data_IF_717356823801
#
_entry.id   IF_717356823801
#
_cell.length_a   1.000
_cell.length_b   1.000
_cell.length_c   1.000
_cell.angle_alpha   90.00
_cell.angle_beta   90.00
_cell.angle_gamma   90.00
#
_symmetry.space_group_name_H-M   'P 1'
#
loop_
_entity.id
_entity.type
_entity.pdbx_description
1 polymer ?
#
# COMPACT_ATOMS: atom_id res chain seq x y z
N UNK A 1 -26.90 -11.11 -3.53
CA UNK A 1 -27.16 -10.20 -1.83
C UNK A 1 -26.11 -9.56 -1.50
N UNK A 2 -25.97 -7.72 -1.68
CA UNK A 2 -24.58 -7.14 -1.01
C UNK A 2 -24.82 -7.22 0.36
N UNK A 3 -24.40 -7.72 1.42
CA UNK A 3 -24.58 -7.36 2.42
C UNK A 3 -23.39 -6.48 2.83
N UNK A 4 -24.44 -4.90 3.16
CA UNK A 4 -23.62 -3.88 3.81
C UNK A 4 -23.14 -4.13 4.42
N UNK A 5 -21.85 -3.57 4.76
CA UNK A 5 -21.52 -3.90 6.50
C UNK A 5 -21.57 -2.81 7.06
N UNK A 6 -22.40 -2.57 7.95
CA UNK A 6 -22.42 -1.37 9.09
C UNK A 6 -21.23 -0.39 9.00
N UNK A 7 -21.00 0.43 8.57
CA UNK A 7 -20.06 1.87 8.59
C UNK A 7 -18.81 1.89 9.92
N UNK A 8 -19.42 1.95 10.95
CA UNK A 8 -18.07 1.15 11.98
C UNK A 8 -17.68 0.17 11.79
N UNK A 9 -18.40 -1.35 11.00
CA UNK A 9 -17.39 -2.01 10.99
C UNK A 9 -16.21 -2.66 9.87
N UNK A 10 -16.75 -1.33 8.79
CA UNK A 10 -15.98 -1.21 7.38
C UNK A 10 -14.69 -0.30 8.25
N UNK A 11 -15.09 0.70 8.83
CA UNK A 11 -13.68 1.81 9.77
C UNK A 11 -12.85 0.83 10.48
N UNK A 12 -13.77 0.31 11.22
CA UNK A 12 -12.77 -1.13 12.17
C UNK A 12 -11.77 -2.11 11.07
N UNK A 13 -12.25 -2.38 10.37
CA UNK A 13 -11.58 -3.00 9.25
C UNK A 13 -10.45 -2.66 8.53
N UNK A 14 -10.77 -1.34 7.99
CA UNK A 14 -9.81 -0.65 7.06
C UNK A 14 -8.85 0.13 8.45
N UNK A 15 -8.74 0.25 9.56
CA UNK A 15 -7.96 0.58 10.64
C UNK A 15 -7.01 -0.36 10.97
N UNK A 16 -7.72 -1.31 11.44
CA UNK A 16 -7.00 -2.48 11.76
C UNK A 16 -6.01 -2.91 10.48
N UNK A 17 -6.45 -3.07 9.07
CA UNK A 17 -5.82 -3.36 7.71
C UNK A 17 -4.48 -2.43 7.70
N UNK A 18 -4.91 -1.16 7.57
CA UNK A 18 -3.88 -0.28 7.86
C UNK A 18 -2.21 -0.35 9.22
N UNK A 19 -3.10 -0.68 9.80
CA UNK A 19 -2.36 -1.06 11.46
C UNK A 19 -1.32 -2.01 10.87
N UNK A 20 -1.80 -3.11 10.58
CA UNK A 20 -0.99 -4.56 10.17
C UNK A 20 0.11 -4.04 8.56
N UNK A 21 -0.71 -3.19 7.99
CA UNK A 21 0.38 -3.19 6.60
C UNK A 21 1.39 -2.39 7.05
N UNK A 22 0.77 -1.19 8.17
CA UNK A 22 2.47 -0.06 8.98
C UNK A 22 3.83 -1.49 9.44
N UNK A 23 2.88 -2.85 10.03
CA UNK A 23 3.84 -3.10 10.81
C UNK A 23 4.72 -3.85 9.47
N UNK A 24 3.93 -4.12 8.55
CA UNK A 24 4.68 -5.13 7.48
C UNK A 24 5.77 -4.34 7.25
N UNK A 25 5.56 -3.03 6.79
CA UNK A 25 7.06 -2.05 6.37
C UNK A 25 8.01 -1.94 7.25
N UNK A 26 7.63 -2.25 9.14
CA UNK A 26 8.61 -2.06 9.55
C UNK A 26 9.16 -3.37 9.42
N UNK A 27 8.48 -4.77 9.50
CA UNK A 27 9.30 -5.81 9.64
C UNK A 27 10.26 -6.00 7.93
N UNK A 28 9.99 -5.40 7.01
CA UNK A 28 10.92 -5.46 6.00
C UNK A 28 12.12 -4.12 6.43
N UNK A 29 11.75 -3.17 6.66
CA UNK A 29 13.03 -2.37 7.17
C UNK A 29 13.59 -2.69 8.05
N UNK A 30 13.71 -3.79 9.37
CA UNK A 30 14.21 -4.41 9.99
C UNK A 30 15.02 -5.99 9.15
N UNK A 31 14.25 -6.23 8.54
CA UNK A 31 15.07 -7.39 7.77
C UNK A 31 16.12 -7.25 7.08
N UNK A 32 15.64 -5.83 5.88
CA UNK A 32 16.61 -5.84 4.96
C UNK A 32 18.16 -5.34 5.07
N UNK A 33 18.33 -5.51 6.45
CA UNK A 33 19.95 -5.16 6.73
C UNK A 33 20.64 -6.45 6.68
N UNK A 34 19.77 -7.59 6.84
CA UNK A 34 19.94 -8.87 7.81
C UNK A 34 19.82 -10.07 5.97
N UNK A 35 18.94 -9.55 5.52
CA UNK A 35 18.48 -10.33 4.08
C UNK A 35 18.86 -9.48 2.60
N UNK A 36 18.84 -10.31 1.79
CA UNK A 36 18.98 -9.90 0.56
C UNK A 36 17.31 -9.31 0.01
N UNK A 37 17.57 -8.52 -0.61
CA UNK A 37 16.03 -7.98 -0.94
C UNK A 37 15.42 -8.94 -2.19
N UNK A 38 16.03 -9.93 -2.33
CA UNK A 38 14.90 -11.26 -3.25
C UNK A 38 14.71 -11.96 -2.47
N UNK A 39 15.22 -11.94 -0.72
CA UNK A 39 14.62 -13.43 -0.03
C UNK A 39 13.59 -12.73 0.41
N UNK A 40 13.87 -11.14 0.75
CA UNK A 40 12.27 -10.18 1.29
C UNK A 40 11.19 -10.45 0.51
N UNK A 41 11.49 -10.04 -0.48
CA UNK A 41 10.21 -10.28 -1.60
C UNK A 41 9.52 -11.85 -1.83
N UNK A 42 10.64 -12.78 -1.96
CA UNK A 42 9.87 -14.43 -1.82
C UNK A 42 8.92 -14.15 -0.26
N UNK A 43 9.67 -14.17 0.53
CA UNK A 43 8.41 -14.04 1.70
C UNK A 43 7.28 -13.17 1.79
N UNK A 44 7.88 -12.36 1.15
CA UNK A 44 6.59 -10.83 1.13
C UNK A 44 5.61 -11.59 -0.29
N UNK A 45 6.34 -12.40 -1.44
CA UNK A 45 4.78 -12.89 -2.09
C UNK A 45 3.98 -14.37 -2.14
N UNK A 46 5.48 -15.46 -1.44
CA UNK A 46 4.77 -16.74 -1.12
C UNK A 46 3.51 -16.53 -0.32
N UNK A 47 4.02 -15.98 0.95
CA UNK A 47 3.10 -15.82 2.28
C UNK A 47 1.75 -15.75 1.88
N UNK A 48 1.16 -14.46 1.41
CA UNK A 48 0.20 -14.20 1.19
C UNK A 48 -0.54 -15.03 -0.49
N UNK A 49 0.23 -15.49 -0.83
CA UNK A 49 -0.17 -16.65 -2.41
C UNK A 49 -0.65 -17.77 -1.44
N UNK A 50 -0.07 -18.38 -0.53
CA UNK A 50 0.20 -19.94 0.46
C UNK A 50 -1.57 -19.32 0.90
N UNK A 51 -1.90 -18.38 1.91
CA UNK A 51 -2.97 -17.92 2.30
C UNK A 51 -4.39 -18.10 1.51
N UNK A 52 -4.08 -17.07 0.65
CA UNK A 52 -5.30 -17.27 -0.78
C UNK A 52 -5.36 -18.47 -0.94
N UNK A 53 -4.39 -19.20 -1.50
CA UNK A 53 -4.30 -20.63 -2.24
C UNK A 53 -5.33 -21.19 -1.57
N UNK A 54 -4.96 -21.47 0.46
CA UNK A 54 -5.67 -22.21 0.95
C UNK A 54 -7.47 -22.02 1.14
N UNK A 55 -6.95 -20.61 1.30
CA UNK A 55 -8.88 -19.91 1.13
C UNK A 55 -9.30 -20.04 0.35
N UNK A 56 -9.16 -20.45 -0.57
CA UNK A 56 -9.64 -20.74 -2.34
C UNK A 56 -10.01 -22.34 -1.88
N UNK A 57 -9.28 -22.84 -1.87
CA UNK A 57 -9.26 -24.41 -1.21
C UNK A 57 -10.72 -24.74 -0.19
N UNK A 58 -10.75 -24.24 0.82
CA UNK A 58 -11.57 -23.76 1.70
C UNK A 58 -13.15 -23.48 1.77
N UNK A 59 -12.73 -22.55 0.35
CA UNK A 59 -14.58 -21.93 -0.60
C UNK A 59 -14.74 -22.53 -1.38
N UNK A 60 -14.08 -23.90 -1.65
CA UNK A 60 -14.76 -24.65 -3.13
C UNK A 60 -14.52 -23.76 -4.35
N UNK A 61 -13.83 -22.45 -4.25
CA UNK A 61 -13.32 -21.75 -5.61
C UNK A 61 -11.79 -22.29 -6.18
N UNK A 62 -12.34 -22.51 -7.78
CA UNK A 62 -10.97 -22.74 -8.40
C UNK A 62 -10.54 -21.32 -8.61
N UNK A 63 -8.83 -21.55 -8.42
CA UNK A 63 -8.12 -20.53 -8.41
C UNK A 63 -8.14 -20.16 -10.20
N UNK A 64 -7.94 -21.31 -10.89
CA UNK A 64 -7.07 -21.07 -12.06
C UNK A 64 -8.47 -21.17 -13.10
N UNK A 65 -10.07 -20.35 -12.51
CA UNK A 65 -11.02 -20.49 -13.43
C UNK A 65 -10.51 -19.39 -14.62
N UNK A 66 -10.57 -19.83 -15.47
CA UNK A 66 -10.27 -18.83 -17.26
C UNK A 66 -11.07 -17.47 -17.00
N UNK A 67 -12.30 -17.48 -16.06
CA UNK A 67 -12.97 -16.58 -16.18
C UNK A 67 -12.25 -15.48 -15.35
N UNK A 68 -11.16 -15.47 -14.60
CA UNK A 68 -10.24 -14.75 -13.83
C UNK A 68 -9.06 -14.00 -14.71
N UNK A 69 -9.04 -15.01 -15.82
CA UNK A 69 -7.65 -14.23 -17.21
C UNK A 69 -8.47 -13.60 -18.20
N UNK A 70 -8.40 -12.46 -17.41
CA UNK A 70 -8.52 -11.33 -18.57
C UNK A 70 -7.53 -10.07 -18.59
N UNK A 71 -7.16 -9.97 -19.75
CA UNK A 71 -6.44 -8.83 -19.67
C UNK A 71 -5.92 -7.47 -18.77
N UNK A 72 -7.26 -7.32 -18.36
CA UNK A 72 -7.06 -6.20 -17.49
C UNK A 72 -6.88 -6.69 -15.68
N UNK A 73 -7.18 -7.85 -15.77
CA UNK A 73 -6.54 -8.70 -14.62
C UNK A 73 -4.48 -8.98 -14.11
N UNK A 74 -4.42 -9.42 -15.94
CA UNK A 74 -3.10 -9.48 -16.08
C UNK A 74 -2.39 -8.49 -15.83
N UNK A 75 -2.73 -7.24 -16.65
CA UNK A 75 -2.29 -5.56 -16.46
C UNK A 75 -1.97 -5.62 -15.55
N UNK A 76 -3.27 -5.69 -14.32
CA UNK A 76 -2.94 -5.23 -13.08
C UNK A 76 -2.07 -6.38 -12.09
N UNK A 77 -2.20 -7.98 -12.10
CA UNK A 77 -0.65 -8.43 -11.82
C UNK A 77 0.58 -7.46 -11.76
N UNK A 78 0.74 -7.27 -13.12
CA UNK A 78 1.56 -6.82 -13.76
C UNK A 78 2.14 -6.01 -12.88
N UNK A 79 1.55 -4.84 -12.71
CA UNK A 79 1.91 -3.55 -12.12
C UNK A 79 1.63 -3.01 -10.81
N UNK A 80 0.89 -4.60 -10.35
CA UNK A 80 1.02 -4.44 -8.79
C UNK A 80 2.37 -5.19 -8.22
N UNK A 81 3.31 -6.28 -9.38
CA UNK A 81 4.58 -6.80 -8.90
C UNK A 81 5.81 -5.96 -8.74
N UNK A 82 5.03 -4.99 -10.12
CA UNK A 82 6.12 -3.81 -10.03
C UNK A 82 6.46 -2.76 -9.04
N UNK A 83 4.90 -2.65 -8.51
CA UNK A 83 5.00 -1.42 -7.55
C UNK A 83 5.18 -2.14 -6.72
N UNK A 84 4.98 -3.46 -5.64
CA UNK A 84 5.51 -4.31 -5.07
C UNK A 84 7.19 -4.18 -4.72
N UNK A 85 7.61 -4.58 -6.21
CA UNK A 85 8.95 -4.69 -6.31
C UNK A 85 9.74 -2.98 -5.90
N UNK A 86 9.16 -2.32 -6.14
CA UNK A 86 9.65 -0.93 -6.37
C UNK A 86 9.54 -0.38 -4.49
N UNK A 87 8.35 -0.93 -4.33
CA UNK A 87 8.06 -0.71 -2.70
C UNK A 87 9.67 -1.20 -1.41
N UNK A 88 9.44 -2.52 -1.90
CA UNK A 88 10.55 -3.27 -1.09
C UNK A 88 12.24 -2.52 -1.43
N UNK A 89 12.25 -2.66 -2.64
CA UNK A 89 13.62 -1.99 -3.14
C UNK A 89 13.70 -0.50 -2.22
N UNK A 90 12.62 0.39 -2.50
CA UNK A 90 12.93 1.49 -1.65
C UNK A 90 13.18 1.75 -0.02
N UNK A 91 12.05 0.34 0.66
CA UNK A 91 12.30 0.21 1.74
C UNK A 91 13.79 -0.59 2.70
N UNK A 92 14.55 -1.33 1.95
CA UNK A 92 15.99 -1.23 1.75
C UNK A 92 16.70 -0.41 1.77
N UNK A 93 16.59 0.37 0.70
CA UNK A 93 17.87 1.23 0.71
C UNK A 93 17.39 2.61 0.90
N UNK A 94 16.31 3.06 1.34
CA UNK A 94 15.81 4.74 1.83
C UNK A 94 14.97 4.81 3.24
N UNK A 95 15.48 5.66 4.14
CA UNK A 95 14.76 5.73 5.35
C UNK A 95 12.90 5.78 5.03
N UNK A 96 13.15 4.64 6.18
CA UNK A 96 11.15 4.79 6.29
C UNK A 96 10.31 5.66 6.46
N UNK A 97 10.53 7.21 6.82
CA UNK A 97 10.05 7.86 6.88
C UNK A 97 9.92 8.74 5.48
N UNK A 98 10.93 8.53 4.84
CA UNK A 98 10.77 9.10 3.07
C UNK A 98 9.98 8.24 2.04
N UNK A 99 10.29 7.11 2.14
CA UNK A 99 9.05 5.92 1.70
C UNK A 99 8.04 6.73 1.77
N UNK A 100 7.26 6.41 3.45
CA UNK A 100 6.10 6.69 3.65
C UNK A 100 5.54 8.19 2.99
N UNK A 101 6.27 9.01 3.76
CA UNK A 101 6.06 10.56 2.45
C UNK A 101 5.78 10.67 1.52
N UNK A 102 6.28 9.39 0.48
CA UNK A 102 6.02 9.38 -1.02
C UNK A 102 4.92 8.73 -0.90
N UNK A 103 5.02 7.75 -0.21
CA UNK A 103 3.10 6.76 -0.09
C UNK A 103 2.10 7.63 -0.02
N UNK A 104 2.28 8.94 0.99
CA UNK A 104 0.95 9.37 1.24
C UNK A 104 0.45 10.54 0.29
N UNK A 105 1.62 10.44 -0.81
CA UNK A 105 1.07 11.26 -1.94
C UNK A 105 0.05 10.66 -3.26
N UNK A 106 -0.23 8.99 -2.51
CA UNK A 106 -0.94 8.29 -3.06
C UNK A 106 -2.30 8.72 -3.46
N UNK A 107 -3.10 9.04 -2.48
CA UNK A 107 -4.81 9.30 -1.96
C UNK A 107 -4.72 10.35 -2.96
N UNK A 108 -3.39 11.73 -3.02
CA UNK A 108 -3.73 12.59 -4.08
C UNK A 108 -4.16 12.33 -5.35
N UNK A 109 -2.93 11.58 -6.24
CA UNK A 109 -2.64 11.24 -7.33
C UNK A 109 -3.86 10.69 -7.75
N UNK A 110 -4.38 9.06 -6.79
CA UNK A 110 -5.19 8.67 -7.43
C UNK A 110 -7.07 9.58 -6.92
N UNK A 111 -6.91 10.66 -6.59
CA UNK A 111 -7.79 11.70 -6.82
C UNK A 111 -7.85 12.56 -8.33
N UNK A 112 -6.83 12.82 -8.19
CA UNK A 112 -6.42 13.72 -9.50
C UNK A 112 -7.17 12.81 -11.11
N UNK A 113 -6.56 11.74 -10.62
CA UNK A 113 -6.89 9.90 -11.63
C UNK A 113 -8.79 10.04 -11.31
N UNK A 114 -9.10 9.80 -10.86
CA UNK A 114 -10.27 9.96 -10.54
C UNK A 114 -10.75 10.98 -10.95
N UNK A 115 -10.95 12.33 -11.16
CA UNK A 115 -11.06 13.17 -11.67
C UNK A 115 -10.84 13.26 -13.00
N UNK A 116 -9.83 13.18 -13.93
CA UNK A 116 -9.39 12.96 -15.08
C UNK A 116 -10.10 12.04 -16.02
N UNK A 117 -9.93 10.89 -15.72
CA UNK A 117 -10.36 9.85 -15.99
C UNK A 117 -11.79 9.43 -16.11
N UNK A 118 -12.28 9.28 -14.65
CA UNK A 118 -13.44 8.97 -14.19
C UNK A 118 -14.45 10.00 -14.27
N UNK A 119 -13.76 11.26 -14.81
CA UNK A 119 -14.91 12.60 -14.92
C UNK A 119 -15.78 12.84 -13.69
N UNK A 120 -14.83 12.28 -12.53
CA UNK A 120 -15.94 12.15 -10.99
C UNK A 120 -15.63 14.11 -10.72
N UNK A 121 -17.22 14.20 -9.90
CA UNK A 121 -17.28 15.52 -9.49
C UNK A 121 -16.34 15.24 -8.03
N UNK A 122 -15.61 15.72 -7.61
CA UNK A 122 -14.76 15.88 -6.11
C UNK A 122 -15.58 17.20 -5.52
N UNK A 123 -16.13 17.12 -4.93
CA UNK A 123 -16.66 17.81 -3.73
C UNK A 123 -15.32 19.21 -3.14
N UNK A 124 -15.47 20.07 -2.41
CA UNK A 124 -14.29 20.96 -1.82
C UNK A 124 -14.13 20.18 -0.27
N UNK A 125 -15.14 19.45 -0.03
CA UNK A 125 -14.22 19.39 1.46
C UNK A 125 -13.13 17.76 1.47
N UNK A 126 -13.46 17.11 0.42
CA UNK A 126 -12.73 16.20 -0.21
C UNK A 126 -11.15 16.60 -0.38
N UNK A 127 -11.35 17.75 -1.43
CA UNK A 127 -9.95 17.92 -1.73
C UNK A 127 -9.12 18.66 -0.31
N UNK A 128 -9.82 19.40 0.41
CA UNK A 128 -9.71 20.41 1.38
C UNK A 128 -8.81 19.48 2.96
N UNK A 129 -10.10 18.44 2.73
CA UNK A 129 -9.10 17.20 3.50
C UNK A 129 -7.84 16.36 2.79
N UNK A 130 -7.75 16.20 1.88
CA UNK A 130 -6.54 15.48 1.17
C UNK A 130 -5.49 16.49 1.63
N UNK A 131 -5.83 17.49 1.00
CA UNK A 131 -4.77 18.86 0.88
C UNK A 131 -4.07 19.22 2.50
N UNK A 132 -4.78 19.39 3.29
CA UNK A 132 -4.89 18.84 4.74
C UNK A 132 -3.67 17.75 5.45
N UNK A 133 -4.53 16.37 4.79
CA UNK A 133 -3.68 15.53 5.65
C UNK A 133 -1.86 15.74 4.65
N UNK A 134 -1.88 15.83 3.58
CA UNK A 134 -0.88 15.73 2.90
C UNK A 134 0.22 16.69 3.47
N UNK A 135 -0.12 17.97 3.96
CA UNK A 135 1.00 18.96 4.47
C UNK A 135 1.09 18.57 5.75
N UNK A 136 0.39 17.78 6.52
CA UNK A 136 0.83 16.68 7.54
C UNK A 136 1.79 16.19 7.92
N UNK A 137 1.91 14.86 6.48
CA UNK A 137 2.88 14.41 6.46
C UNK A 137 4.02 14.86 5.72
N UNK A 138 4.12 16.05 5.17
CA UNK A 138 5.48 17.06 4.70
C UNK A 138 5.33 17.40 5.81
N UNK A 139 4.85 18.07 6.34
CA UNK A 139 5.40 18.78 7.51
C UNK A 139 6.59 17.82 9.01
N UNK A 140 5.81 16.37 9.12
CA UNK A 140 6.35 15.65 9.73
C UNK A 140 7.40 14.86 9.03
N UNK A 141 7.86 14.48 7.85
CA UNK A 141 9.02 14.20 7.11
C UNK A 141 9.85 15.05 6.91
N UNK A 142 9.58 16.39 7.06
CA UNK A 142 10.78 17.61 6.89
C UNK A 142 11.34 17.51 8.51
N UNK A 143 10.77 17.70 9.26
CA UNK A 143 11.02 17.56 10.66
C UNK A 143 11.66 16.17 11.08
N UNK A 144 12.27 15.23 10.63
CA UNK A 144 12.67 13.74 10.83
C UNK A 144 13.88 13.86 9.87
N UNK A 145 13.75 14.40 8.89
CA UNK A 145 15.29 14.56 7.64
C UNK A 145 16.39 15.38 8.47
N UNK A 146 15.52 16.73 8.89
CA UNK A 146 16.39 17.64 9.38
C UNK A 146 16.99 17.15 11.15
N UNK A 147 16.43 16.48 11.72
CA UNK A 147 16.44 15.57 12.93
C UNK A 147 18.34 14.93 12.42
N UNK A 148 18.29 13.86 11.61
CA UNK A 148 19.27 12.90 10.94
C UNK A 148 20.39 13.50 10.27
N UNK A 149 20.31 14.93 9.89
CA UNK A 149 21.27 15.57 9.51
C UNK A 149 21.89 16.76 10.51
N UNK A 150 21.78 16.89 11.58
CA UNK A 150 21.87 18.02 12.84
C UNK A 150 22.79 16.41 13.69
N UNK A 151 22.41 15.13 13.88
CA UNK A 151 23.39 13.97 14.22
C UNK A 151 24.21 13.74 13.65
N UNK A 152 24.42 14.24 12.55
CA UNK A 152 25.69 14.12 11.57
C UNK A 152 26.62 14.64 12.00
N UNK A 153 27.11 15.66 12.58
CA UNK A 153 28.04 16.81 13.05
C UNK A 153 28.58 16.42 14.25
#
# INVERSE_FOLDING_TARGET
MVTYLPFYKATMLTITGVFLFTCVDVFIKLLSPSFQVGQVLIVFGLGPAVMFWAMALLSEQSVFDKRYIHKATLFRCISETIGGLALVFALANSALSVVTAIMQTSPLVLTIMAVVFLKERIGPPRIIAISIGFIGVLTVSYTHLRAHETNSH
#
